data_IF_527696245966
#
_entry.id   IF_527696245966
#
_cell.length_a   1.000
_cell.length_b   1.000
_cell.length_c   1.000
_cell.angle_alpha   90.00
_cell.angle_beta   90.00
_cell.angle_gamma   90.00
#
_symmetry.space_group_name_H-M   'P 1'
#
loop_
_entity.id
_entity.type
_entity.pdbx_description
1 polymer ?
#
# COMPACT_ATOMS: atom_id res chain seq x y z
N UNK A 1 -14.86 12.46 12.47
CA UNK A 1 -14.74 11.53 11.78
C UNK A 1 -14.40 10.40 12.51
N UNK A 2 -15.10 9.43 12.65
CA UNK A 2 -14.40 7.72 13.67
C UNK A 2 -13.47 7.49 13.71
N UNK A 3 -12.40 6.98 14.80
CA UNK A 3 -11.33 6.34 14.70
C UNK A 3 -11.46 4.97 14.86
N UNK A 4 -12.89 4.77 14.96
CA UNK A 4 -13.11 3.18 15.26
C UNK A 4 -13.56 2.19 13.99
N UNK A 5 -13.27 1.43 13.77
CA UNK A 5 -14.17 0.39 12.61
C UNK A 5 -15.50 0.51 12.68
N UNK A 6 -16.05 0.99 12.07
CA UNK A 6 -16.08 0.97 10.65
C UNK A 6 -15.67 2.49 10.20
N UNK A 7 -15.49 3.37 10.84
CA UNK A 7 -14.66 4.62 10.40
C UNK A 7 -15.79 5.25 10.25
N UNK A 8 -16.82 5.26 10.57
CA UNK A 8 -18.11 5.85 9.75
C UNK A 8 -18.88 5.30 8.79
N UNK A 9 -18.66 4.06 8.41
CA UNK A 9 -19.37 3.85 7.38
C UNK A 9 -20.50 2.57 7.82
N UNK A 10 -21.21 2.39 7.03
CA UNK A 10 -22.37 1.72 7.22
C UNK A 10 -21.92 0.13 6.60
N UNK A 11 -21.71 -0.64 7.53
CA UNK A 11 -21.71 -2.16 7.12
C UNK A 11 -22.62 -3.57 6.70
N UNK A 12 -24.01 -2.28 6.49
CA UNK A 12 -24.73 -2.88 6.13
C UNK A 12 -25.07 -2.59 4.21
N UNK A 13 -24.58 -1.33 4.49
CA UNK A 13 -23.40 -0.96 2.89
C UNK A 13 -22.28 -1.24 2.41
N UNK A 14 -21.29 -2.66 2.72
CA UNK A 14 -20.22 -2.61 2.83
C UNK A 14 -19.94 -2.31 1.30
N UNK A 15 -20.50 -2.75 0.56
CA UNK A 15 -19.93 -2.64 -1.36
C UNK A 15 -19.86 -1.25 -1.60
N UNK A 16 -20.29 0.01 -0.86
CA UNK A 16 -20.29 1.07 -1.37
C UNK A 16 -18.67 1.95 -0.40
N UNK A 17 -18.15 0.92 0.19
CA UNK A 17 -16.92 1.36 0.77
C UNK A 17 -15.70 0.35 1.15
N UNK A 18 -16.12 -0.72 0.73
CA UNK A 18 -15.10 -1.65 1.33
C UNK A 18 -14.25 -1.95 -0.49
N UNK A 19 -13.19 -1.77 -0.63
CA UNK A 19 -12.33 -1.77 -1.07
C UNK A 19 -11.48 -0.50 -1.89
N UNK A 20 -12.37 0.37 -2.05
CA UNK A 20 -12.45 2.08 -2.65
C UNK A 20 -10.81 2.72 -1.93
N UNK A 21 -10.77 3.17 -2.68
CA UNK A 21 -9.47 3.90 -2.65
C UNK A 21 -9.46 5.07 -1.99
N UNK A 22 -10.34 5.72 -1.35
CA UNK A 22 -11.04 6.54 0.02
C UNK A 22 -11.34 5.55 1.15
N UNK A 23 -11.28 4.47 1.08
CA UNK A 23 -11.61 3.87 2.17
C UNK A 23 -10.80 3.48 3.09
N UNK A 24 -11.22 4.01 4.56
CA UNK A 24 -9.61 4.04 5.74
C UNK A 24 -9.30 2.82 6.11
N UNK A 25 -8.34 2.81 6.69
CA UNK A 25 -7.50 1.69 7.04
C UNK A 25 -6.80 1.84 8.54
N UNK A 26 -6.84 1.31 9.85
CA UNK A 26 -5.92 1.36 10.69
C UNK A 26 -4.82 0.54 10.88
N UNK A 27 -5.53 -0.40 10.41
CA UNK A 27 -4.41 -1.44 10.52
C UNK A 27 -3.74 -1.76 8.75
N UNK A 28 -2.56 -1.50 8.89
CA UNK A 28 -1.99 -1.72 7.24
C UNK A 28 -1.02 -2.83 7.12
N UNK A 29 -0.43 -3.65 6.07
CA UNK A 29 0.01 -4.62 5.62
C UNK A 29 1.38 -3.69 4.99
N UNK A 30 2.39 -3.11 5.49
CA UNK A 30 3.33 -2.81 3.89
C UNK A 30 4.49 -3.56 3.72
N UNK A 31 4.76 -3.46 2.74
CA UNK A 31 5.75 -4.31 2.12
C UNK A 31 6.94 -3.49 1.22
N UNK A 32 8.12 -3.50 1.11
CA UNK A 32 8.62 -3.00 0.32
C UNK A 32 9.36 -3.97 -1.17
N UNK A 33 8.73 -3.04 -2.28
CA UNK A 33 9.16 -3.96 -3.68
C UNK A 33 9.92 -3.00 -4.48
N UNK A 34 10.86 -2.65 -4.01
CA UNK A 34 12.26 -2.31 -4.49
C UNK A 34 12.23 -0.86 -5.04
N UNK A 35 12.88 -0.24 -5.45
CA UNK A 35 13.26 1.14 -5.85
C UNK A 35 14.50 1.26 -6.58
N UNK A 36 14.95 3.04 -6.94
CA UNK A 36 15.92 3.56 -7.46
C UNK A 36 16.02 4.80 -7.09
N UNK A 37 17.54 4.86 -6.41
CA UNK A 37 17.71 5.83 -6.10
C UNK A 37 19.65 6.19 -5.91
N UNK A 38 19.69 7.37 -6.79
CA UNK A 38 21.01 7.90 -6.86
C UNK A 38 21.11 9.42 -7.32
N UNK A 39 20.95 10.04 -5.91
CA UNK A 39 20.46 11.93 -5.10
C UNK A 39 18.85 12.10 -5.48
N UNK A 40 18.23 11.66 -6.58
CA UNK A 40 16.84 11.58 -6.71
C UNK A 40 16.36 10.06 -7.36
N UNK A 41 15.40 9.73 -6.73
CA UNK A 41 14.69 8.30 -7.76
C UNK A 41 13.06 8.27 -6.72
N UNK A 42 12.86 6.83 -6.64
CA UNK A 42 11.60 6.47 -5.86
C UNK A 42 11.95 5.16 -5.50
N UNK A 43 11.52 5.21 -4.65
CA UNK A 43 10.91 3.59 -3.29
C UNK A 43 9.80 2.93 -3.63
N UNK A 44 9.14 2.09 -4.27
CA UNK A 44 7.85 1.22 -4.21
C UNK A 44 7.75 0.19 -2.88
N UNK A 45 6.56 0.49 -2.76
CA UNK A 45 5.77 -0.16 -1.67
C UNK A 45 4.32 -0.76 -2.04
N UNK A 46 4.19 -2.05 -1.48
CA UNK A 46 2.74 -2.36 -1.48
C UNK A 46 2.40 -2.37 -0.11
N UNK A 47 0.90 -1.17 -0.46
CA UNK A 47 0.19 -1.24 0.62
C UNK A 47 -0.92 -2.07 0.55
N UNK A 48 -1.12 -2.70 1.83
CA UNK A 48 -2.46 -3.92 1.85
C UNK A 48 -3.18 -2.90 3.30
N UNK A 49 -4.68 -2.74 3.11
CA UNK A 49 -5.73 -1.83 3.83
C UNK A 49 -6.89 -3.05 4.84
N UNK A 50 -6.13 -3.67 5.99
CA UNK A 50 -6.73 -4.99 6.46
C UNK A 50 -7.95 -4.51 6.98
N UNK A 51 -8.52 -3.21 7.40
CA UNK A 51 -9.85 -3.02 7.75
C UNK A 51 -10.64 -2.43 6.40
N UNK A 52 -9.81 -2.34 5.05
CA UNK A 52 -10.56 -1.74 3.75
C UNK A 52 -10.56 -2.47 2.76
N UNK A 53 -9.83 -3.88 2.70
CA UNK A 53 -9.78 -4.59 1.49
C UNK A 53 -8.68 -4.00 0.18
N UNK A 54 -8.23 -3.34 0.28
CA UNK A 54 -7.56 -1.82 -0.26
C UNK A 54 -6.21 -2.47 -0.75
N UNK A 55 -5.87 -2.50 -2.00
CA UNK A 55 -4.39 -2.95 -2.31
C UNK A 55 -4.15 -1.95 -3.26
N UNK A 56 -2.53 -1.56 -3.09
CA UNK A 56 -2.25 -0.55 -4.15
C UNK A 56 -0.49 -0.70 -4.08
N UNK A 57 0.02 -0.54 -5.11
CA UNK A 57 1.31 -0.03 -5.22
C UNK A 57 1.73 1.64 -4.89
N UNK A 58 2.08 2.01 -4.18
CA UNK A 58 2.46 2.79 -3.63
C UNK A 58 3.94 3.35 -4.08
N UNK A 59 3.99 4.50 -4.42
CA UNK A 59 5.57 4.96 -4.57
C UNK A 59 5.86 6.30 -3.83
N UNK A 60 6.97 6.66 -3.27
CA UNK A 60 7.70 7.75 -2.93
C UNK A 60 8.52 8.13 -3.71
N UNK A 61 8.65 9.67 -4.38
CA UNK A 61 9.54 10.13 -5.04
C UNK A 61 10.12 11.34 -3.92
N UNK A 62 11.27 10.93 -4.70
CA UNK A 62 12.22 11.69 -3.39
C UNK A 62 13.77 11.98 -3.60
N UNK A 63 14.33 13.04 -3.08
CA UNK A 63 15.50 13.53 -3.31
C UNK A 63 16.74 12.96 -1.99
N UNK A 64 17.08 12.63 -2.53
CA UNK A 64 18.73 12.10 -0.90
C UNK A 64 18.92 13.68 -0.58
N UNK A 65 20.15 13.21 0.32
CA UNK A 65 21.16 14.38 1.09
C UNK A 65 22.29 14.72 0.02
N UNK A 66 21.93 15.47 -1.33
CA UNK A 66 22.97 16.31 -1.69
C UNK A 66 22.87 17.28 -1.66
N UNK A 67 24.40 18.31 -1.43
CA UNK A 67 24.37 19.77 -1.17
C UNK A 67 23.43 20.74 -2.47
N UNK A 68 23.01 20.27 -3.34
CA UNK A 68 22.25 21.34 -4.10
C UNK A 68 21.15 21.12 -4.04
N UNK A 69 20.17 19.59 -3.60
CA UNK A 69 19.07 19.35 -3.81
C UNK A 69 17.86 20.77 -3.82
N UNK A 70 16.90 20.88 -4.53
CA UNK A 70 15.97 21.66 -4.77
C UNK A 70 14.87 21.60 -3.69
N UNK A 71 15.19 20.73 -2.95
CA UNK A 71 13.35 20.72 -2.16
C UNK A 71 12.45 21.41 -2.19
N UNK A 72 12.64 22.97 -2.16
CA UNK A 72 11.22 23.84 -2.71
C UNK A 72 10.74 23.76 -3.77
N UNK A 73 11.74 23.08 -5.04
CA UNK A 73 11.08 23.26 -6.29
C UNK A 73 10.21 21.60 -6.44
N UNK A 74 10.88 20.56 -6.18
CA UNK A 74 10.19 19.29 -6.00
C UNK A 74 9.11 19.57 -5.32
N UNK A 75 8.86 19.83 -3.80
CA UNK A 75 7.51 20.47 -2.90
C UNK A 75 6.50 21.12 -3.99
N UNK A 76 7.09 22.35 -4.48
CA UNK A 76 6.64 23.26 -5.25
C UNK A 76 5.14 22.64 -6.67
N UNK A 77 6.49 21.72 -7.35
CA UNK A 77 5.90 21.10 -8.33
C UNK A 77 4.94 19.44 -7.68
N UNK A 78 5.38 19.22 -6.18
CA UNK A 78 4.25 18.05 -5.96
C UNK A 78 2.87 19.01 -5.69
N UNK A 79 2.91 19.93 -5.14
CA UNK A 79 1.76 20.97 -5.16
C UNK A 79 0.60 20.51 -7.00
N UNK A 80 0.99 20.23 -7.92
CA UNK A 80 0.41 19.71 -8.96
C UNK A 80 0.43 18.20 -9.09
N UNK A 81 1.46 17.73 -8.67
CA UNK A 81 1.24 16.28 -8.66
C UNK A 81 2.72 15.29 -8.38
N UNK A 82 2.61 14.20 -7.53
CA UNK A 82 3.91 13.72 -7.23
C UNK A 82 4.87 13.19 -8.30
N UNK A 83 4.51 13.08 -9.89
CA UNK A 83 5.24 12.32 -11.29
C UNK A 83 5.77 13.61 -11.44
N UNK A 84 5.01 15.01 -10.85
CA UNK A 84 5.67 16.31 -11.49
C UNK A 84 7.15 16.62 -10.60
N UNK A 85 6.56 16.11 -9.13
CA UNK A 85 7.89 16.20 -8.48
C UNK A 85 8.80 15.50 -8.66
N UNK A 86 9.02 14.17 -9.26
CA UNK A 86 9.60 13.05 -10.03
C UNK A 86 10.22 13.90 -10.73
N UNK A 87 9.62 14.86 -12.21
CA UNK A 87 9.83 15.04 -13.03
C UNK A 87 10.98 16.19 -12.68
N UNK A 88 10.88 17.23 -11.50
CA UNK A 88 11.58 18.22 -11.11
C UNK A 88 12.91 17.77 -10.47
N UNK A 89 12.60 16.82 -9.84
CA UNK A 89 13.90 15.66 -9.12
C UNK A 89 14.53 15.51 -10.07
N UNK A 90 14.06 14.84 -10.66
CA UNK A 90 15.36 13.85 -12.33
C UNK A 90 16.33 14.80 -13.36
N UNK A 91 15.45 16.22 -13.31
CA UNK A 91 16.07 17.39 -13.80
C UNK A 91 17.91 17.91 -13.03
N UNK A 92 17.70 17.84 -11.95
CA UNK A 92 18.72 18.19 -11.42
C UNK A 92 19.46 17.35 -10.63
N UNK A 93 19.79 16.08 -11.36
CA UNK A 93 20.00 14.77 -10.88
C UNK A 93 21.28 14.37 -11.89
N UNK A 94 21.36 15.20 -13.25
CA UNK A 94 21.78 14.68 -13.85
C UNK A 94 22.93 13.69 -14.14
N UNK A 95 23.67 13.96 -12.95
CA UNK A 95 25.52 13.72 -12.96
C UNK A 95 25.51 12.55 -13.51
N UNK A 96 25.24 11.43 -12.55
CA UNK A 96 25.14 9.80 -12.45
C UNK A 96 24.49 8.75 -12.87
N UNK A 97 23.47 9.55 -14.01
CA UNK A 97 22.32 8.99 -14.46
C UNK A 97 22.33 7.37 -15.37
N UNK A 98 23.79 7.40 -15.87
CA UNK A 98 24.02 6.32 -16.94
C UNK A 98 23.96 4.77 -16.46
N UNK A 99 24.46 4.80 -15.59
CA UNK A 99 24.56 3.43 -14.73
C UNK A 99 23.09 2.78 -13.92
N UNK A 100 22.40 2.34 -14.80
CA UNK A 100 21.31 2.20 -13.34
C UNK A 100 20.35 2.07 -15.11
N UNK A 101 19.59 2.85 -15.60
CA UNK A 101 18.45 2.89 -16.61
C UNK A 101 17.78 1.54 -16.67
N UNK A 102 18.71 0.53 -17.20
CA UNK A 102 17.70 -0.71 -17.21
C UNK A 102 17.32 -1.74 -15.97
N UNK A 103 17.92 -1.74 -15.01
CA UNK A 103 17.77 -1.97 -14.28
C UNK A 103 16.09 -1.06 -13.51
N UNK A 104 16.28 0.22 -13.74
CA UNK A 104 15.13 0.62 -13.31
C UNK A 104 13.85 0.87 -14.07
N UNK A 105 13.81 0.32 -15.45
CA UNK A 105 13.08 -0.07 -16.29
C UNK A 105 12.46 -1.84 -16.19
N UNK A 106 14.02 -2.38 -16.03
CA UNK A 106 13.71 -3.46 -15.50
C UNK A 106 12.18 -3.84 -14.17
N UNK A 107 13.09 -3.21 -13.07
CA UNK A 107 12.23 -3.16 -12.06
C UNK A 107 10.75 -2.74 -11.98
N UNK A 108 10.22 -1.42 -13.26
CA UNK A 108 8.95 -0.66 -13.29
C UNK A 108 8.04 -1.58 -14.19
N UNK A 109 8.84 -3.02 -15.27
CA UNK A 109 8.18 -3.62 -15.85
C UNK A 109 7.71 -4.56 -14.83
N UNK A 110 8.56 -5.24 -13.74
CA UNK A 110 7.85 -5.95 -13.09
C UNK A 110 7.05 -5.75 -12.12
N UNK A 111 6.63 -4.74 -11.48
CA UNK A 111 6.00 -3.91 -11.03
C UNK A 111 4.71 -3.69 -12.01
N UNK A 112 4.73 -3.16 -13.13
CA UNK A 112 3.84 -3.44 -14.08
C UNK A 112 3.13 -4.29 -14.46
N UNK A 113 3.50 -5.30 -14.11
CA UNK A 113 3.11 -7.04 -14.80
C UNK A 113 1.84 -7.23 -13.97
N UNK A 114 2.04 -6.51 -12.72
CA UNK A 114 0.93 -6.90 -11.35
C UNK A 114 -0.14 -6.16 -11.89
N UNK A 115 -1.46 -7.23 -12.57
CA UNK A 115 -2.53 -6.45 -13.42
C UNK A 115 -3.78 -6.89 -12.43
N UNK A 116 -3.85 -7.56 -11.28
CA UNK A 116 -4.70 -7.62 -10.52
C UNK A 116 -4.61 -8.01 -8.69
N UNK A 117 -5.24 -7.02 -7.51
CA UNK A 117 -4.74 -7.19 -6.89
C UNK A 117 -4.69 -8.61 -5.81
N UNK A 118 -4.85 -9.24 -6.22
CA UNK A 118 -4.74 -10.62 -5.48
C UNK A 118 -2.50 -11.04 -6.71
N UNK A 119 -2.34 -10.66 -7.41
CA UNK A 119 -1.16 -10.46 -7.93
C UNK A 119 -0.13 -9.78 -6.83
N UNK A 120 -0.82 -8.38 -6.76
CA UNK A 120 -0.09 -7.97 -5.73
C UNK A 120 0.10 -8.23 -3.72
N UNK A 121 -1.48 -9.04 -3.75
CA UNK A 121 -1.01 -9.74 -2.54
C UNK A 121 -0.15 -10.74 -2.71
N UNK A 122 -0.06 -11.87 -3.48
CA UNK A 122 0.78 -12.92 -3.26
C UNK A 122 2.55 -12.15 -3.74
N UNK A 123 2.59 -11.52 -4.53
CA UNK A 123 3.78 -10.54 -3.96
C UNK A 123 3.96 -10.06 -2.91
N UNK A 124 3.27 -9.83 -2.12
CA UNK A 124 3.32 -9.14 -0.60
C UNK A 124 3.77 -10.26 0.18
N UNK A 125 3.27 -11.39 0.20
CA UNK A 125 3.47 -12.67 0.70
C UNK A 125 5.26 -13.27 1.03
N UNK A 126 5.72 -12.97 -0.22
CA UNK A 126 7.15 -13.23 -0.70
C UNK A 126 8.23 -12.32 0.66
N UNK A 127 7.92 -11.35 0.99
CA UNK A 127 8.34 -10.48 1.76
C UNK A 127 8.03 -10.46 3.10
N UNK A 128 9.14 -10.37 4.35
CA UNK A 128 8.42 -10.36 5.30
C UNK A 128 7.70 -8.99 6.03
N UNK A 129 6.23 -9.30 5.88
CA UNK A 129 5.68 -8.27 5.90
C UNK A 129 5.82 -7.18 7.50
N UNK A 130 6.22 -5.87 7.03
CA UNK A 130 5.47 -4.94 8.04
C UNK A 130 4.46 -4.67 8.22
N UNK A 131 3.80 -5.22 9.92
CA UNK A 131 2.50 -4.87 10.53
C UNK A 131 2.46 -3.51 10.95
N UNK A 132 1.94 -2.58 10.05
CA UNK A 132 1.75 -0.95 10.36
C UNK A 132 0.09 -0.48 11.01
N UNK A 133 0.07 -0.50 12.13
CA UNK A 133 -0.81 -0.28 13.41
C UNK A 133 -0.60 1.20 13.81
N UNK A 134 -1.89 1.93 13.02
CA UNK A 134 -1.97 3.36 13.22
C UNK A 134 -2.72 3.85 14.26
N UNK A 135 -2.82 5.42 14.85
CA UNK A 135 -3.59 5.84 15.77
C UNK A 135 -4.89 6.25 15.05
N UNK A 136 -4.42 6.82 13.81
CA UNK A 136 -5.22 7.80 13.01
C UNK A 136 -5.31 6.38 11.21
N UNK A 137 -6.96 6.43 11.53
CA UNK A 137 -7.02 5.69 9.88
C UNK A 137 -6.66 6.19 9.23
N UNK A 138 -6.14 6.18 7.90
CA UNK A 138 -5.63 6.73 6.64
C UNK A 138 -6.44 5.86 5.13
N UNK A 139 -7.04 6.41 4.48
CA UNK A 139 -6.73 5.99 2.84
C UNK A 139 -6.17 6.09 1.57
N UNK A 140 -5.64 5.05 0.84
CA UNK A 140 -5.07 5.59 -0.32
C UNK A 140 -5.15 6.78 -0.99
N UNK A 141 -6.93 7.83 -1.01
CA UNK A 141 -6.53 8.61 -1.45
C UNK A 141 -5.70 9.85 -0.27
N UNK A 142 -6.34 9.79 1.07
CA UNK A 142 -5.12 10.37 1.76
C UNK A 142 -3.94 10.73 1.78
N UNK A 143 -3.40 9.47 1.42
CA UNK A 143 -1.80 9.40 1.35
C UNK A 143 -1.60 9.96 0.12
N UNK A 144 -2.00 10.05 -0.74
CA UNK A 144 -1.40 10.66 -2.13
C UNK A 144 -1.07 12.33 -2.56
N UNK A 145 0.01 12.04 -2.87
CA UNK A 145 0.42 13.56 -3.18
C UNK A 145 0.85 14.12 -1.67
N UNK A 146 0.73 13.05 -0.52
CA UNK A 146 1.27 14.15 0.43
C UNK A 146 3.16 13.91 0.87
N UNK A 147 3.34 15.16 1.39
CA UNK A 147 4.79 14.77 1.52
C UNK A 147 5.28 14.01 2.92
N UNK A 148 6.15 13.33 2.49
CA UNK A 148 6.98 12.83 3.51
C UNK A 148 8.37 12.01 3.63
N UNK A 149 9.60 11.29 4.14
CA UNK A 149 10.65 10.51 4.42
C UNK A 149 10.82 9.22 4.57
N UNK A 150 11.62 8.61 3.67
CA UNK A 150 12.16 7.66 3.68
C UNK A 150 13.36 7.84 4.39
N UNK A 151 14.30 6.81 5.79
CA UNK A 151 15.38 6.69 6.25
C UNK A 151 16.11 5.32 6.06
N UNK A 152 16.81 4.88 5.59
CA UNK A 152 17.41 3.64 5.33
C UNK A 152 18.10 3.73 6.46
N UNK A 153 17.93 2.73 7.45
CA UNK A 153 19.05 2.32 8.42
C UNK A 153 19.16 0.72 8.25
N UNK A 154 20.50 0.31 8.74
CA UNK A 154 20.68 -0.72 8.91
C UNK A 154 20.40 -1.11 10.23
N UNK A 155 19.31 -1.46 10.73
CA UNK A 155 18.42 -1.90 11.30
C UNK A 155 18.26 -3.58 11.66
N UNK A 156 19.11 -4.44 11.98
CA UNK A 156 18.86 -5.86 12.40
C UNK A 156 17.19 -6.02 12.42
N UNK A 157 16.23 -5.97 11.84
CA UNK A 157 14.93 -6.32 12.44
C UNK A 157 14.79 -7.92 11.86
N UNK A 158 14.77 -8.98 12.82
CA UNK A 158 14.05 -10.02 12.71
C UNK A 158 14.27 -10.90 11.71
N UNK A 159 15.97 -11.25 11.44
CA UNK A 159 15.88 -12.00 10.35
C UNK A 159 16.56 -11.22 8.98
N UNK A 160 16.07 -10.06 8.99
CA UNK A 160 16.16 -8.81 7.82
C UNK A 160 17.55 -8.29 8.10
N UNK A 161 18.30 -7.73 6.71
CA UNK A 161 19.26 -7.79 6.62
C UNK A 161 19.38 -5.47 6.77
N UNK A 162 18.03 -5.27 6.82
CA UNK A 162 18.00 -4.13 7.08
C UNK A 162 16.66 -3.45 6.98
N UNK A 163 16.19 -2.25 7.35
CA UNK A 163 14.80 -1.81 7.39
C UNK A 163 14.56 -0.27 7.16
N UNK A 164 13.66 -0.19 6.68
CA UNK A 164 13.21 1.69 5.65
C UNK A 164 12.43 1.94 6.79
N UNK A 165 13.10 2.90 7.53
CA UNK A 165 12.09 4.28 8.05
C UNK A 165 11.05 5.41 7.26
N UNK A 166 9.72 4.34 6.88
CA UNK A 166 8.68 5.49 6.40
C UNK A 166 8.00 6.39 7.08
N UNK A 167 7.88 7.57 6.52
CA UNK A 167 6.78 8.51 6.92
C UNK A 167 5.51 9.14 5.69
N UNK A 168 4.83 9.65 6.10
CA UNK A 168 4.27 10.48 5.38
C UNK A 168 3.38 11.21 6.43
N UNK A 169 3.38 13.11 6.18
CA UNK A 169 2.94 14.09 7.03
C UNK A 169 1.73 14.02 7.66
N UNK A 170 1.86 13.96 8.60
CA UNK A 170 0.18 13.87 9.45
C UNK A 170 -0.48 12.34 9.21
N UNK A 171 0.25 11.61 8.60
CA UNK A 171 -0.43 10.08 8.70
C UNK A 171 -0.12 9.03 9.19
N UNK A 172 1.86 8.68 8.95
CA UNK A 172 2.43 7.91 9.89
C UNK A 172 3.65 7.54 10.19
N UNK A 173 4.33 7.23 10.73
CA UNK A 173 5.94 6.65 11.00
C UNK A 173 5.56 5.02 11.12
N UNK A 174 6.65 4.48 10.53
CA UNK A 174 6.49 3.23 10.63
C UNK A 174 7.57 2.40 9.66
N UNK A 175 8.27 1.37 10.57
CA UNK A 175 9.72 0.81 9.99
C UNK A 175 8.89 -0.54 9.15
N UNK A 176 9.42 -0.65 8.23
CA UNK A 176 9.66 -1.27 6.96
C UNK A 176 10.82 -2.37 6.79
N UNK A 177 10.71 -3.43 7.04
CA UNK A 177 11.67 -4.81 6.66
C UNK A 177 12.02 -4.82 5.09
N UNK A 178 13.56 -4.57 4.58
CA UNK A 178 13.87 -4.79 3.78
C UNK A 178 14.36 -6.43 3.31
N UNK A 179 13.59 -6.89 2.44
CA UNK A 179 14.26 -8.79 2.12
C UNK A 179 14.58 -8.63 0.98
N UNK A 180 15.01 -7.79 -0.01
CA UNK A 180 15.73 -7.71 -1.46
C UNK A 180 16.92 -8.25 -1.23
N UNK A 181 17.62 -8.78 -1.87
CA UNK A 181 19.11 -9.61 -2.36
C UNK A 181 19.81 -8.29 -2.87
N UNK A 182 19.47 -7.08 -3.32
CA UNK A 182 20.63 -6.28 -4.76
C UNK A 182 20.27 -4.85 -4.48
N UNK A 183 21.25 -4.31 -4.39
CA UNK A 183 21.10 -2.64 -4.11
C UNK A 183 20.36 -2.45 -2.51
N UNK A 184 21.03 -2.06 -1.43
CA UNK A 184 21.53 -1.12 -0.59
C UNK A 184 21.99 0.10 -1.42
N UNK A 185 21.17 0.87 -2.60
CA UNK A 185 21.64 1.53 -3.30
C UNK A 185 20.82 3.08 -2.54
N UNK A 186 19.85 2.73 -1.59
CA UNK A 186 19.73 3.88 -0.66
C UNK A 186 20.95 3.36 0.31
N UNK A 187 22.09 4.11 -0.42
CA UNK A 187 23.60 4.39 0.75
C UNK A 187 23.09 5.22 1.66
N UNK A 188 23.07 4.69 3.08
CA UNK A 188 23.51 5.06 4.32
C UNK A 188 22.61 6.67 4.35
N UNK A 189 21.04 6.70 3.51
CA UNK A 189 21.01 7.72 3.93
C UNK A 189 18.93 8.22 3.67
N UNK A 190 19.36 9.77 3.96
CA UNK A 190 17.42 9.97 4.01
C UNK A 190 17.08 10.53 3.12
N UNK A 191 16.15 10.38 2.56
CA UNK A 191 14.96 10.94 1.66
C UNK A 191 14.27 11.79 1.74
N UNK A 192 13.73 13.12 1.16
CA UNK A 192 12.53 13.66 1.57
C UNK A 192 11.92 13.86 -0.11
N UNK A 193 10.35 13.69 0.35
CA UNK A 193 9.67 13.47 -0.71
C UNK A 193 8.44 13.55 -0.81
N UNK A 194 7.58 12.28 -2.14
CA UNK A 194 5.79 13.21 -2.24
C UNK A 194 5.19 11.21 -2.23
N UNK A 195 4.41 10.98 -1.52
CA UNK A 195 3.94 9.72 -1.92
C UNK A 195 3.16 9.54 -3.06
N UNK A 196 3.05 8.70 -3.50
CA UNK A 196 2.32 8.35 -5.34
C UNK A 196 1.08 7.39 -5.13
N UNK A 197 0.29 6.94 -5.04
CA UNK A 197 -0.90 5.77 -5.66
C UNK A 197 -0.39 5.09 -7.05
N UNK A 198 0.32 4.80 -7.35
CA UNK A 198 0.38 4.55 -8.84
C UNK A 198 -0.89 3.46 -9.44
N UNK A 199 -0.83 2.23 -8.51
CA UNK A 199 -2.10 1.15 -9.10
C UNK A 199 -2.86 0.64 -8.10
N UNK A 200 -4.00 0.83 -7.96
CA UNK A 200 -4.67 0.51 -6.81
C UNK A 200 -5.96 -0.57 -7.21
N UNK A 201 -6.21 -1.80 -6.50
CA UNK A 201 -7.16 -2.67 -6.33
C UNK A 201 -8.04 -2.87 -5.25
N UNK A 202 -9.16 -3.31 -5.52
CA UNK A 202 -10.55 -3.76 -5.10
C UNK A 202 -10.19 -5.06 -4.95
N UNK A 203 -9.88 -5.57 -3.70
CA UNK A 203 -9.76 -7.03 -3.29
C UNK A 203 -11.40 -7.22 -2.66
N UNK A 204 -11.79 -6.21 -2.45
CA UNK A 204 -13.35 -6.57 -1.78
C UNK A 204 -14.11 -7.26 -3.29
N UNK A 205 -14.50 -6.94 -4.23
CA UNK A 205 -14.64 -6.74 -5.49
C UNK A 205 -14.28 -8.38 -5.91
N UNK A 206 -12.15 -8.14 -6.58
CA UNK A 206 -12.02 -9.60 -7.23
C UNK A 206 -12.27 -10.63 -6.38
N UNK A 207 -12.20 -10.71 -5.01
CA UNK A 207 -12.02 -12.11 -4.22
C UNK A 207 -13.82 -12.41 -3.96
N UNK A 208 -14.57 -11.58 -3.68
CA UNK A 208 -16.15 -11.26 -3.90
C UNK A 208 -16.50 -12.62 -5.09
N UNK A 209 -16.05 -11.68 -6.55
CA UNK A 209 -16.48 -12.49 -8.19
C UNK A 209 -15.71 -13.61 -8.34
N UNK A 210 -14.46 -14.14 -7.24
CA UNK A 210 -14.34 -15.45 -7.60
C UNK A 210 -14.47 -16.35 -7.07
N UNK A 211 -15.27 -15.74 -5.77
CA UNK A 211 -15.65 -16.92 -4.64
C UNK A 211 -17.61 -17.06 -5.42
N UNK A 212 -18.31 -16.09 -5.88
CA UNK A 212 -19.30 -16.39 -6.66
C UNK A 212 -19.17 -17.17 -7.97
N UNK A 213 -17.82 -17.22 -8.88
CA UNK A 213 -17.66 -17.73 -9.60
C UNK A 213 -17.32 -19.58 -9.03
N UNK A 214 -16.62 -19.39 -8.06
CA UNK A 214 -16.74 -20.68 -7.81
C UNK A 214 -17.77 -21.35 -7.06
N UNK A 215 -18.68 -20.92 -6.79
CA UNK A 215 -19.73 -21.43 -5.78
C UNK A 215 -20.80 -21.88 -7.11
N UNK A 216 -20.83 -21.15 -7.82
CA UNK A 216 -22.25 -21.26 -9.26
C UNK A 216 -21.00 -22.47 -9.79
N UNK A 217 -20.20 -23.15 -9.95
CA UNK A 217 -19.01 -24.40 -10.69
C UNK A 217 -19.78 -25.26 -9.46
N UNK A 218 -19.52 -25.46 -8.04
CA UNK A 218 -19.82 -26.22 -6.94
C UNK A 218 -21.22 -26.15 -6.87
N UNK A 219 -21.75 -25.99 -7.39
CA UNK A 219 -23.40 -25.44 -7.14
C UNK A 219 -23.87 -25.54 -5.90
N UNK A 220 -23.05 -24.90 -5.21
CA UNK A 220 -23.55 -23.98 -3.61
C UNK A 220 -23.53 -22.37 -3.98
N UNK A 221 -24.39 -22.13 -2.81
CA UNK A 221 -24.76 -20.58 -2.22
C UNK A 221 -23.68 -19.94 -2.00
N UNK A 222 -23.46 -18.89 -2.67
CA UNK A 222 -22.36 -17.99 -2.28
C UNK A 222 -22.66 -17.13 -1.23
N UNK A 223 -23.67 -16.77 -0.98
CA UNK A 223 -23.76 -16.30 0.39
C UNK A 223 -23.18 -16.93 2.00
N UNK A 224 -23.04 -18.08 1.79
CA UNK A 224 -22.36 -18.33 2.92
C UNK A 224 -20.90 -18.63 2.71
N UNK A 225 -20.33 -18.12 1.51
CA UNK A 225 -19.10 -17.96 1.15
C UNK A 225 -18.19 -16.72 1.96
N UNK A 226 -16.79 -17.26 2.28
CA UNK A 226 -16.22 -16.45 2.90
C UNK A 226 -14.74 -15.79 2.63
N UNK A 227 -14.19 -15.26 1.15
CA UNK A 227 -13.37 -15.48 0.28
C UNK A 227 -12.16 -14.59 1.30
N UNK A 228 -12.97 -13.63 1.94
CA UNK A 228 -11.82 -13.08 2.55
C UNK A 228 -10.94 -13.45 3.61
N UNK A 229 -11.30 -14.74 4.40
CA UNK A 229 -10.58 -15.41 5.45
C UNK A 229 -9.11 -15.70 4.78
N UNK A 230 -8.91 -15.77 3.66
CA UNK A 230 -8.05 -15.74 2.53
C UNK A 230 -6.36 -14.66 2.91
N UNK A 231 -7.39 -13.61 3.25
CA UNK A 231 -6.28 -12.25 3.35
C UNK A 231 -5.99 -12.49 5.26
N UNK A 232 -4.47 -12.80 5.30
CA UNK A 232 -4.39 -12.64 6.46
C UNK A 232 -4.41 -11.77 7.75
N UNK A 233 -4.38 -11.83 8.84
CA UNK A 233 -4.75 -10.53 9.78
C UNK A 233 -6.02 -9.59 9.03
N UNK A 234 -6.84 -9.76 8.42
CA UNK A 234 -7.69 -8.94 7.47
C UNK A 234 -8.79 -8.89 9.13
N UNK A 235 -9.52 -7.71 9.78
CA UNK A 235 -10.36 -7.25 10.29
C UNK A 235 -11.54 -8.52 10.80
N UNK A 236 -11.43 -8.63 11.70
CA UNK A 236 -12.50 -10.27 12.15
C UNK A 236 -14.09 -9.91 11.31
N UNK A 237 -14.56 -8.90 11.38
CA UNK A 237 -16.12 -8.68 10.94
C UNK A 237 -15.87 -8.52 9.43
N UNK A 238 -14.63 -8.27 8.75
CA UNK A 238 -14.63 -8.17 7.52
C UNK A 238 -14.20 -10.11 6.88
N UNK A 239 -13.49 -10.87 7.45
CA UNK A 239 -13.57 -12.23 7.27
C UNK A 239 -14.49 -12.60 7.26
N UNK A 240 -15.59 -12.37 7.89
CA UNK A 240 -17.04 -12.96 7.78
C UNK A 240 -17.86 -12.38 6.94
N UNK A 241 -17.76 -11.33 6.19
CA UNK A 241 -18.37 -10.86 5.27
C UNK A 241 -18.96 -11.92 3.98
N UNK A 242 -20.13 -11.88 3.54
CA UNK A 242 -20.31 -12.70 2.22
C UNK A 242 -19.77 -11.98 1.20
N UNK A 243 -19.47 -12.49 -0.13
CA UNK A 243 -18.61 -11.96 -1.42
C UNK A 243 -19.37 -11.12 -1.89
N UNK A 244 -19.53 -9.94 -2.37
CA UNK A 244 -19.25 -8.51 -3.22
C UNK A 244 -20.41 -9.27 -3.82
N UNK A 245 -21.88 -8.25 -3.76
CA UNK A 245 -22.89 -9.07 -4.46
C UNK A 245 -23.82 -9.93 -3.92
N UNK A 246 -23.65 -10.49 -2.71
CA UNK A 246 -24.54 -11.01 -1.72
C UNK A 246 -24.82 -10.18 -0.64
N UNK A 247 -26.54 -10.08 -0.60
CA UNK A 247 -26.85 -9.17 0.93
C UNK A 247 -26.69 -10.17 1.96
N UNK A 248 -25.48 -9.63 3.45
CA UNK A 248 -25.68 -9.78 4.52
C UNK A 248 -27.21 -10.31 5.36
N UNK A 249 -28.36 -9.44 4.72
CA UNK A 249 -29.64 -10.40 5.57
C UNK A 249 -29.37 -11.23 5.11
N UNK A 250 -29.25 -12.12 4.05
CA UNK A 250 -29.32 -13.61 3.67
C UNK A 250 -28.63 -15.00 4.53
N UNK A 251 -27.76 -14.07 5.31
CA UNK A 251 -26.33 -14.71 5.88
C UNK A 251 -26.46 -15.11 7.41
N UNK A 252 -27.42 -14.55 7.74
CA UNK A 252 -27.73 -14.72 9.33
C UNK A 252 -26.73 -13.75 10.10
N UNK A 253 -25.43 -13.24 9.56
CA UNK A 253 -25.03 -12.48 10.26
C UNK A 253 -25.49 -11.50 10.79
N UNK A 254 -25.30 -11.17 12.09
CA UNK A 254 -25.55 -10.02 12.26
C UNK A 254 -23.86 -9.38 13.15
N UNK A 255 -23.36 -8.18 11.75
CA UNK A 255 -22.57 -7.74 12.35
C UNK A 255 -22.34 -6.55 13.36
N UNK A 256 -23.26 -6.55 14.15
CA UNK A 256 -23.55 -5.38 15.45
C UNK A 256 -23.03 -6.38 16.17
N UNK A 257 -22.99 -7.76 16.50
CA UNK A 257 -22.43 -8.70 17.82
C UNK A 257 -20.51 -8.67 18.00
N UNK A 258 -19.94 -8.10 16.33
CA UNK A 258 -18.90 -8.45 16.48
C UNK A 258 -17.94 -7.65 16.66
N UNK A 259 -18.75 -5.74 16.44
CA UNK A 259 -18.57 -4.25 17.15
C UNK A 259 -18.19 -4.63 18.63
N UNK A 260 -16.46 -3.74 19.02
CA UNK A 260 -16.73 -3.70 20.48
C UNK A 260 -17.92 -2.29 21.16
N UNK A 261 -18.80 -2.89 22.03
CA UNK A 261 -19.30 -1.77 22.41
C UNK A 261 -18.88 -1.00 23.74
#
# INVERSE_FOLDING_TARGET
MSNTFPFGNDLSQAESWLGHMNAKSSTWRVVYDGGFAIGAGYHSFIFLGLDSLTIALVRFYGVGPAVSAPYGKVFKAAGASARAAYRAARTYGAGNMIFGLAAEIATRREQSAAETGMDLYRRSLSALPGPVRLRRPFSLHDIANTRGSIIAAEVEVMAAAGGYQISSEGLFDATIPNTGDGLVNAGLGAMSGVWSVERWHNLYHELGDSAQARCAIENQSPSYAQPYRQIADVHPIIAQLPPAGCSISETEFNPASLLPQ
#
